data_IF_203918373931
#
_entry.id   IF_203918373931
#
_cell.length_a   1.000
_cell.length_b   1.000
_cell.length_c   1.000
_cell.angle_alpha   90.00
_cell.angle_beta   90.00
_cell.angle_gamma   90.00
#
_symmetry.space_group_name_H-M   'P 1'
#
loop_
_entity.id
_entity.type
_entity.pdbx_description
1 polymer ?
#
# COMPACT_ATOMS: atom_id res chain seq x y z
N UNK A 1 -12.66 15.51 -9.19
CA UNK A 1 -12.01 14.02 -8.75
C UNK A 1 -11.57 14.46 -7.20
N UNK A 2 -12.10 14.36 -6.12
CA UNK A 2 -11.12 14.53 -4.61
C UNK A 2 -11.60 13.38 -3.83
N UNK A 3 -11.46 12.36 -4.27
CA UNK A 3 -11.05 10.89 -3.47
C UNK A 3 -9.38 10.86 -3.60
N UNK A 4 -9.32 10.56 -2.20
CA UNK A 4 -8.15 10.79 -1.12
C UNK A 4 -7.92 8.95 -0.69
N UNK A 5 -6.64 8.70 -0.85
CA UNK A 5 -6.34 7.63 -0.19
C UNK A 5 -6.13 7.63 1.36
N UNK A 6 -6.58 6.19 2.15
CA UNK A 6 -6.20 5.71 3.42
C UNK A 6 -6.42 4.54 3.19
N UNK A 7 -5.37 3.86 4.20
CA UNK A 7 -5.04 2.63 4.21
C UNK A 7 -5.63 1.76 5.49
N UNK A 8 -5.53 2.78 6.12
CA UNK A 8 -5.90 2.43 7.86
C UNK A 8 -5.05 1.23 8.63
N UNK A 9 -4.00 1.39 7.96
CA UNK A 9 -3.03 -0.05 7.88
C UNK A 9 -1.85 -0.01 9.41
N UNK A 10 -2.37 1.31 10.28
CA UNK A 10 -2.05 1.10 11.27
C UNK A 10 -1.70 -0.30 12.50
N UNK A 11 -2.67 -0.70 12.17
CA UNK A 11 -2.88 -1.99 13.40
C UNK A 11 -2.66 -3.64 12.62
N UNK A 12 -2.76 -3.61 11.27
CA UNK A 12 -2.56 -4.47 10.47
C UNK A 12 -1.50 -4.44 9.37
N UNK A 13 -0.26 -3.72 9.92
CA UNK A 13 1.40 -3.66 8.97
C UNK A 13 1.26 -2.92 8.04
N UNK A 14 2.31 -3.44 7.02
CA UNK A 14 2.46 -2.88 6.25
C UNK A 14 1.06 -2.14 4.79
N UNK A 15 1.15 -0.67 4.73
CA UNK A 15 -0.20 -0.62 3.46
C UNK A 15 0.28 -0.70 1.70
N UNK A 16 1.66 -1.36 1.73
CA UNK A 16 2.21 -1.78 0.22
C UNK A 16 1.56 -2.82 -0.47
N UNK A 17 0.78 -3.60 -0.21
CA UNK A 17 -0.32 -4.36 -0.77
C UNK A 17 -1.00 -3.75 -0.34
N UNK A 18 -1.95 -2.95 -0.34
CA UNK A 18 -3.39 -2.35 -0.79
C UNK A 18 -3.13 -1.69 -2.04
N UNK A 19 -1.61 -0.94 -1.81
CA UNK A 19 -1.16 0.04 -3.00
C UNK A 19 -1.24 -0.74 -4.18
N UNK A 20 -0.24 -1.80 -3.89
CA UNK A 20 -0.29 -3.25 -5.12
C UNK A 20 -1.28 -3.47 -5.37
N UNK A 21 -2.60 -3.51 -4.26
CA UNK A 21 -3.64 -4.44 -4.61
C UNK A 21 -4.62 -3.07 -5.73
N UNK A 22 -4.57 -2.06 -5.09
CA UNK A 22 -5.07 -0.80 -6.07
C UNK A 22 -4.83 -0.48 -7.54
N UNK A 23 -3.51 -1.01 -7.24
CA UNK A 23 -2.88 -0.24 -9.26
C UNK A 23 -3.07 -0.93 -10.05
N UNK A 24 -3.63 -2.77 -9.11
CA UNK A 24 -4.02 -3.60 -10.30
C UNK A 24 -5.56 -3.73 -10.56
N UNK A 25 -6.31 -3.40 -9.49
CA UNK A 25 -7.52 -2.51 -9.46
C UNK A 25 -8.06 -2.45 -11.19
N UNK A 26 -9.45 -2.79 -11.57
CA UNK A 26 -10.24 -2.99 -12.64
C UNK A 26 -11.18 -2.58 -12.93
N UNK A 27 -12.28 -1.65 -13.11
CA UNK A 27 -13.39 -1.82 -13.21
C UNK A 27 -13.61 -2.55 -14.75
N UNK A 28 -14.77 -3.88 -14.40
CA UNK A 28 -14.98 -5.01 -15.46
C UNK A 28 -15.81 -3.98 -16.59
N UNK A 29 -15.41 -4.31 -17.45
CA UNK A 29 -16.29 -3.69 -18.91
C UNK A 29 -17.94 -3.72 -18.87
N UNK A 30 -18.57 -5.05 -18.55
CA UNK A 30 -19.85 -5.02 -17.46
C UNK A 30 -20.31 -4.12 -16.75
N UNK A 31 -19.69 -3.98 -15.75
CA UNK A 31 -19.96 -2.59 -14.69
C UNK A 31 -20.12 -1.51 -15.31
N UNK A 32 -18.92 -1.37 -16.23
CA UNK A 32 -18.56 0.38 -16.95
C UNK A 32 -20.03 0.30 -17.64
N UNK A 33 -20.42 -0.31 -18.36
CA UNK A 33 -21.36 -0.53 -19.28
C UNK A 33 -22.80 -0.22 -18.70
N UNK A 34 -23.00 -1.55 -17.98
CA UNK A 34 -24.36 -1.09 -16.71
C UNK A 34 -24.52 0.15 -15.91
N UNK A 35 -23.58 0.54 -15.69
CA UNK A 35 -23.07 1.85 -14.66
C UNK A 35 -22.82 2.98 -15.12
N UNK A 36 -22.08 2.92 -15.91
CA UNK A 36 -21.27 4.34 -17.31
C UNK A 36 -20.16 4.93 -16.28
N UNK A 37 -19.27 3.98 -15.54
CA UNK A 37 -18.28 4.19 -14.81
C UNK A 37 -16.90 4.13 -15.75
N UNK A 38 -15.96 5.32 -15.27
CA UNK A 38 -14.89 5.44 -16.92
C UNK A 38 -13.85 4.40 -16.42
N UNK A 39 -13.33 4.30 -16.98
CA UNK A 39 -11.91 3.43 -16.45
C UNK A 39 -11.31 3.85 -15.30
N UNK A 40 -10.95 3.37 -14.46
CA UNK A 40 -9.69 3.33 -13.63
C UNK A 40 -8.50 3.49 -14.45
N UNK A 41 -8.48 4.56 -14.72
CA UNK A 41 -6.87 4.88 -15.98
C UNK A 41 -5.82 5.01 -14.44
N UNK A 42 -4.61 4.36 -15.28
CA UNK A 42 -3.26 5.11 -14.40
C UNK A 42 -3.18 6.53 -14.13
N UNK A 43 -3.56 7.58 -14.45
CA UNK A 43 -3.61 8.91 -14.10
C UNK A 43 -4.59 9.18 -12.68
N UNK A 44 -6.05 8.42 -13.20
CA UNK A 44 -7.19 8.39 -11.67
C UNK A 44 -6.33 8.05 -10.87
N UNK A 45 -5.57 6.47 -10.66
CA UNK A 45 -5.23 6.27 -9.57
C UNK A 45 -4.02 6.90 -8.90
N UNK A 46 -3.14 7.57 -9.69
CA UNK A 46 -2.54 8.33 -8.99
C UNK A 46 -2.79 9.52 -8.66
N UNK A 47 -3.55 10.21 -8.74
CA UNK A 47 -3.96 11.18 -8.23
C UNK A 47 -4.87 10.77 -6.84
N UNK A 48 -5.56 9.53 -7.13
CA UNK A 48 -5.91 8.98 -5.86
C UNK A 48 -5.15 8.72 -4.67
N UNK A 49 -3.71 8.03 -5.11
CA UNK A 49 -2.99 7.52 -4.20
C UNK A 49 -2.12 8.52 -3.66
N UNK A 50 -2.45 9.84 -4.34
CA UNK A 50 -1.90 10.86 -3.28
C UNK A 50 -1.54 12.20 -4.07
N UNK A 51 -1.70 12.77 -5.45
CA UNK A 51 -1.74 13.94 -6.16
C UNK A 51 -2.87 14.55 -5.72
N UNK A 52 -4.02 13.89 -5.32
CA UNK A 52 -4.93 15.12 -4.85
C UNK A 52 -5.04 15.23 -3.32
N UNK A 53 -3.95 14.65 -2.53
CA UNK A 53 -3.99 15.03 -1.10
C UNK A 53 -2.83 16.16 -0.53
N UNK A 54 -1.68 16.03 -1.76
CA UNK A 54 -0.78 16.61 -2.43
C UNK A 54 -1.26 18.63 -2.65
N UNK A 55 -2.49 18.52 -3.71
CA UNK A 55 -3.48 19.59 -3.97
C UNK A 55 -4.37 19.88 -2.77
N UNK A 56 -4.52 19.42 -2.11
CA UNK A 56 -5.74 19.64 -0.99
C UNK A 56 -4.90 20.60 0.43
N UNK A 57 -3.60 19.39 0.17
CA UNK A 57 -2.91 20.51 1.68
C UNK A 57 -1.74 21.41 0.86
N UNK A 58 -1.82 22.05 -0.33
CA UNK A 58 -0.95 22.69 -1.02
C UNK A 58 0.43 22.40 -1.41
N UNK A 59 0.74 20.63 -0.93
CA UNK A 59 1.98 20.40 -0.86
C UNK A 59 2.61 20.08 -3.07
N UNK A 60 4.13 20.62 -3.07
CA UNK A 60 4.74 20.10 -4.77
C UNK A 60 5.44 18.78 -4.40
N UNK A 61 4.80 17.53 -4.52
CA UNK A 61 5.49 16.42 -4.64
C UNK A 61 6.48 16.62 -5.39
N UNK A 62 7.18 17.58 -6.20
CA UNK A 62 8.43 17.51 -6.84
C UNK A 62 9.43 17.66 -5.94
N UNK A 63 8.86 18.88 -5.27
CA UNK A 63 9.71 19.61 -4.55
C UNK A 63 10.28 18.82 -3.20
N UNK A 64 9.46 17.79 -2.44
CA UNK A 64 10.42 16.65 -1.53
C UNK A 64 10.07 15.59 -1.74
N UNK A 65 11.51 15.77 -2.73
CA UNK A 65 12.39 14.28 -2.94
C UNK A 65 13.61 14.06 -1.18
N UNK A 66 12.76 13.58 -0.46
CA UNK A 66 13.18 13.37 0.60
C UNK A 66 15.44 13.94 0.96
N UNK A 67 14.76 14.89 1.47
CA UNK A 67 16.50 15.74 1.60
C UNK A 67 17.19 14.93 3.06
N UNK A 68 16.69 14.72 3.69
CA UNK A 68 16.97 13.49 4.77
C UNK A 68 17.94 12.27 4.37
N UNK A 69 19.38 13.16 4.10
CA UNK A 69 20.31 12.28 3.85
C UNK A 69 21.16 11.54 4.86
N UNK A 70 20.40 11.62 5.93
CA UNK A 70 21.04 10.91 7.23
C UNK A 70 20.27 11.24 8.67
N UNK A 71 18.57 10.98 8.69
CA UNK A 71 18.00 10.57 9.60
C UNK A 71 18.52 9.46 10.43
N UNK A 72 18.00 9.09 11.45
CA UNK A 72 18.29 7.82 12.80
C UNK A 72 17.83 6.72 11.44
N UNK A 73 16.44 6.36 10.85
CA UNK A 73 15.96 5.17 10.52
C UNK A 73 16.76 4.97 9.35
N UNK A 74 17.29 6.18 8.19
CA UNK A 74 17.84 5.78 7.01
C UNK A 74 19.41 5.00 7.42
N UNK A 75 19.93 5.57 8.94
CA UNK A 75 20.86 4.83 8.96
C UNK A 75 21.27 3.74 9.29
N UNK A 76 19.85 3.19 10.07
CA UNK A 76 19.72 1.71 10.30
C UNK A 76 19.22 0.89 9.53
N UNK A 77 18.32 1.69 8.59
CA UNK A 77 18.37 0.57 7.22
C UNK A 77 19.39 0.60 6.34
N UNK A 78 20.38 1.39 6.42
CA UNK A 78 21.46 0.94 5.79
C UNK A 78 22.24 -0.10 6.78
N UNK A 79 22.61 0.29 7.89
CA UNK A 79 23.53 -0.67 8.82
C UNK A 79 22.93 -2.14 8.69
N UNK A 80 21.18 -2.04 8.50
CA UNK A 80 21.05 -3.67 8.21
C UNK A 80 20.35 -3.89 6.63
N UNK A 81 21.53 -3.75 5.49
CA UNK A 81 21.82 -3.95 4.85
C UNK A 81 20.31 -3.67 3.79
N UNK A 82 19.36 -2.67 4.48
CA UNK A 82 18.19 -2.07 3.49
C UNK A 82 17.04 -2.94 3.93
N UNK A 83 15.77 -2.44 3.66
CA UNK A 83 14.62 -3.48 4.00
C UNK A 83 14.64 -3.55 2.63
N UNK A 84 14.37 -5.17 2.43
CA UNK A 84 14.03 -5.90 1.49
C UNK A 84 12.65 -6.52 1.81
N UNK A 85 11.46 -5.70 1.26
CA UNK A 85 10.04 -6.56 1.88
C UNK A 85 10.21 -7.61 1.34
N UNK A 86 10.36 -8.81 2.08
CA UNK A 86 10.14 -10.50 1.58
C UNK A 86 9.12 -10.44 0.80
N UNK A 87 8.85 -11.35 0.08
CA UNK A 87 7.68 -11.44 -0.15
C UNK A 87 7.23 -12.88 0.84
N UNK A 88 7.55 -12.36 2.19
CA UNK A 88 7.12 -13.42 3.09
C UNK A 88 5.34 -13.49 3.37
N UNK A 89 4.75 -14.18 3.64
CA UNK A 89 3.53 -13.75 4.69
C UNK A 89 3.27 -13.43 5.54
N UNK A 90 4.56 -13.09 6.32
CA UNK A 90 5.14 -12.26 7.32
C UNK A 90 4.84 -10.63 7.40
N UNK A 91 5.49 -10.41 5.49
CA UNK A 91 5.47 -8.84 5.41
C UNK A 91 3.84 -8.57 4.59
N UNK A 92 3.10 -9.49 3.81
CA UNK A 92 1.95 -9.15 3.22
C UNK A 92 1.17 -9.78 4.45
N UNK A 93 0.72 -10.50 4.81
CA UNK A 93 -0.01 -10.99 5.74
C UNK A 93 -0.77 -12.39 4.74
N UNK A 94 -1.89 -12.90 5.10
CA UNK A 94 -1.97 -14.27 4.52
C UNK A 94 -3.37 -13.26 3.21
N UNK A 95 -3.10 -14.37 2.00
CA UNK A 95 -3.71 -13.70 0.95
C UNK A 95 -5.09 -14.73 0.65
N UNK A 96 -5.29 -15.66 1.06
CA UNK A 96 -6.07 -17.17 1.05
C UNK A 96 -6.58 -17.46 2.52
N UNK A 97 -7.79 -17.98 2.76
CA UNK A 97 -7.82 -18.44 3.63
C UNK A 97 -7.04 -19.56 4.02
N UNK A 98 -6.99 -20.39 3.45
CA UNK A 98 -5.70 -21.23 3.96
C UNK A 98 -4.73 -20.81 4.61
N UNK A 99 -4.08 -19.53 4.27
CA UNK A 99 -2.56 -19.17 4.23
C UNK A 99 -2.96 -18.41 5.95
N UNK A 100 -4.22 -17.76 5.92
CA UNK A 100 -4.79 -17.77 7.82
C UNK A 100 -5.07 -18.16 8.52
N UNK A 101 -5.85 -19.43 8.21
CA UNK A 101 -5.61 -20.62 8.76
C UNK A 101 -4.36 -21.47 9.05
N UNK A 102 -2.84 -21.19 8.64
CA UNK A 102 -1.85 -22.10 8.60
C UNK A 102 -1.18 -20.76 9.89
N UNK A 103 -1.33 -19.64 9.48
CA UNK A 103 -0.50 -18.34 10.24
C UNK A 103 -1.19 -18.88 11.46
N UNK A 104 -2.46 -18.82 11.81
CA UNK A 104 -3.37 -18.94 12.97
C UNK A 104 -2.42 -20.55 13.79
N UNK A 105 -2.25 -21.32 13.04
CA UNK A 105 -2.01 -22.63 13.83
C UNK A 105 -0.11 -22.71 14.17
N UNK A 106 0.14 -21.89 13.83
CA UNK A 106 1.81 -21.65 13.94
C UNK A 106 1.72 -20.57 14.85
N UNK A 107 0.95 -18.95 14.64
CA UNK A 107 0.96 -18.53 15.78
C UNK A 107 0.73 -19.19 17.34
N UNK A 108 0.01 -20.05 17.52
CA UNK A 108 -0.84 -20.63 18.64
C UNK A 108 0.50 -21.70 19.81
N UNK A 109 1.54 -22.03 18.46
CA UNK A 109 2.58 -22.71 18.75
C UNK A 109 3.32 -22.16 19.63
N UNK A 110 3.69 -20.70 19.48
CA UNK A 110 4.76 -20.19 20.01
C UNK A 110 4.20 -19.40 21.07
N UNK A 111 3.31 -20.04 22.00
CA UNK A 111 2.85 -18.91 23.48
C UNK A 111 3.16 -20.14 24.55
N UNK A 112 4.32 -21.39 24.15
CA UNK A 112 4.95 -22.40 25.05
C UNK A 112 6.01 -22.17 25.86
#
# INVERSE_FOLDING_TARGET
MNILWGTDCVWWGSPQWLIDAFKTLRISAPMRERYGFPPLSRKAKRRILGLNAARLYGLDPRARRCAIAADRIALERAARGGFRAGRSLRAYGPRTRRELLALLRFGAGCAG
#
